data_IF_602990192236
#
_entry.id   IF_602990192236
#
_cell.length_a   1.000
_cell.length_b   1.000
_cell.length_c   1.000
_cell.angle_alpha   90.00
_cell.angle_beta   90.00
_cell.angle_gamma   90.00
#
_symmetry.space_group_name_H-M   'P 1'
#
loop_
_entity.id
_entity.type
_entity.pdbx_description
1 polymer ?
#
# COMPACT_ATOMS: atom_id res chain seq x y z
N UNK A 1 -47.07 22.05 29.56
CA UNK A 1 -46.39 23.12 28.86
C UNK A 1 -44.87 22.75 29.10
N UNK A 2 -44.25 21.31 29.41
CA UNK A 2 -42.89 21.47 29.58
C UNK A 2 -42.34 20.84 28.43
N UNK A 3 -42.45 19.92 27.91
CA UNK A 3 -41.80 19.15 26.57
C UNK A 3 -42.00 20.06 25.38
N UNK A 4 -42.39 20.37 25.25
CA UNK A 4 -42.21 21.63 24.37
C UNK A 4 -40.72 22.26 23.87
N UNK A 5 -40.62 22.71 24.83
CA UNK A 5 -39.21 23.49 24.77
C UNK A 5 -37.94 22.61 25.03
N UNK A 6 -38.08 21.21 25.74
CA UNK A 6 -36.76 20.25 25.29
C UNK A 6 -36.51 19.63 24.39
N UNK A 7 -37.95 19.22 23.54
CA UNK A 7 -37.77 19.20 22.13
C UNK A 7 -37.26 20.27 21.61
N UNK A 8 -37.43 21.14 21.16
CA UNK A 8 -37.24 22.35 20.35
C UNK A 8 -35.42 22.32 20.86
N UNK A 9 -34.83 22.24 22.04
CA UNK A 9 -33.51 22.63 22.53
C UNK A 9 -32.87 21.48 21.59
N UNK A 10 -33.58 20.18 21.72
CA UNK A 10 -32.66 18.88 21.30
C UNK A 10 -32.54 18.73 20.02
N UNK A 11 -33.83 19.79 19.25
CA UNK A 11 -33.48 19.41 17.34
C UNK A 11 -32.42 20.60 16.85
N UNK A 12 -32.29 21.95 18.01
CA UNK A 12 -30.82 22.62 17.72
C UNK A 12 -29.67 22.16 17.79
N UNK A 13 -29.45 20.86 18.51
CA UNK A 13 -27.65 20.30 18.31
C UNK A 13 -27.98 19.17 17.31
N UNK A 14 -28.32 19.11 16.34
CA UNK A 14 -28.10 18.27 15.14
C UNK A 14 -26.82 19.33 14.66
N UNK A 15 -25.53 19.11 14.77
CA UNK A 15 -24.36 19.26 14.41
C UNK A 15 -24.41 18.85 12.53
N UNK A 16 -24.54 19.98 12.20
CA UNK A 16 -24.18 19.99 10.32
C UNK A 16 -22.87 19.26 10.36
N UNK A 17 -22.73 17.95 9.69
CA UNK A 17 -21.85 17.13 9.35
C UNK A 17 -21.31 17.71 8.06
N UNK A 18 -20.76 18.67 7.53
CA UNK A 18 -20.26 19.30 6.75
C UNK A 18 -19.12 18.24 5.89
N UNK A 19 -19.84 17.46 4.88
CA UNK A 19 -19.34 15.97 4.16
C UNK A 19 -18.69 17.33 3.13
N UNK A 20 -17.34 16.90 2.68
CA UNK A 20 -16.64 17.10 0.97
C UNK A 20 -17.58 16.53 -0.08
N UNK A 21 -18.82 17.50 -0.53
CA UNK A 21 -19.13 17.10 -1.72
C UNK A 21 -18.17 17.78 -3.07
N UNK A 22 -17.18 17.42 -2.81
CA UNK A 22 -16.32 17.53 -3.93
C UNK A 22 -16.10 16.85 -5.42
N UNK A 23 -17.57 15.74 -4.79
CA UNK A 23 -17.39 14.48 -5.83
C UNK A 23 -16.46 13.73 -6.18
N UNK A 24 -15.29 13.70 -5.17
CA UNK A 24 -14.88 12.55 -4.62
C UNK A 24 -15.13 11.22 -4.52
N UNK A 25 -16.19 11.32 -3.46
CA UNK A 25 -17.07 9.81 -3.14
C UNK A 25 -18.23 9.63 -4.43
N UNK A 26 -18.41 10.39 -5.50
CA UNK A 26 -19.31 9.60 -6.26
C UNK A 26 -18.72 9.07 -7.25
N UNK A 27 -16.96 9.10 -7.41
CA UNK A 27 -16.52 8.14 -8.62
C UNK A 27 -14.80 8.05 -7.09
N UNK A 28 -14.79 7.40 -6.16
CA UNK A 28 -14.10 7.28 -5.08
C UNK A 28 -13.22 6.22 -6.38
N UNK A 29 -11.58 6.97 -6.54
CA UNK A 29 -10.60 6.02 -7.03
C UNK A 29 -10.76 4.73 -6.62
N UNK A 30 -10.43 3.64 -7.09
CA UNK A 30 -10.62 2.60 -6.44
C UNK A 30 -9.46 1.78 -6.72
N UNK A 31 -9.26 1.29 -5.98
CA UNK A 31 -7.54 0.34 -5.79
C UNK A 31 -7.90 -1.17 -5.88
N UNK A 32 -6.79 -1.50 -6.97
CA UNK A 32 -7.03 -3.13 -7.07
C UNK A 32 -5.20 -3.20 -6.18
N UNK A 33 -5.62 -4.13 -5.69
CA UNK A 33 -4.74 -4.91 -5.30
C UNK A 33 -4.16 -5.81 -5.56
N UNK A 34 -2.95 -6.85 -6.42
CA UNK A 34 -2.84 -8.12 -6.48
C UNK A 34 -2.70 -9.10 -5.25
N UNK A 35 -2.65 -8.80 -4.42
CA UNK A 35 -2.38 -10.02 -3.33
C UNK A 35 -3.36 -10.57 -3.46
N UNK A 36 -2.76 -11.94 -2.67
CA UNK A 36 -3.23 -13.50 -3.29
C UNK A 36 -3.27 -13.98 -4.79
N UNK A 37 -3.76 -13.14 -5.39
CA UNK A 37 -4.19 -13.69 -7.33
C UNK A 37 -3.03 -14.14 -7.44
N UNK A 38 -1.82 -13.45 -7.12
CA UNK A 38 -0.85 -13.99 -8.19
C UNK A 38 0.08 -15.13 -7.31
N UNK A 39 -0.12 -15.66 -6.32
CA UNK A 39 0.50 -16.47 -5.34
C UNK A 39 0.31 -17.91 -6.38
N UNK A 40 1.40 -18.01 -7.17
CA UNK A 40 1.50 -18.78 -7.85
C UNK A 40 3.09 -20.11 -6.80
N UNK A 41 2.39 -21.58 -6.76
CA UNK A 41 2.61 -22.36 -6.59
C UNK A 41 4.07 -22.35 -7.42
N UNK A 42 5.39 -22.53 -7.05
CA UNK A 42 6.64 -22.91 -7.71
C UNK A 42 6.86 -24.19 -8.07
N UNK A 43 5.94 -25.48 -7.67
CA UNK A 43 5.69 -26.45 -8.52
C UNK A 43 4.28 -26.52 -9.07
N UNK A 44 4.84 -26.15 -10.13
CA UNK A 44 3.26 -26.47 -11.25
C UNK A 44 2.98 -27.69 -11.83
N UNK A 45 3.80 -28.50 -11.20
CA UNK A 45 3.43 -30.36 -11.08
C UNK A 45 2.71 -30.42 -10.73
N UNK A 46 2.91 -29.93 -9.27
CA UNK A 46 2.27 -30.31 -8.20
C UNK A 46 0.44 -29.70 -8.18
N UNK A 47 0.52 -28.24 -8.59
CA UNK A 47 -0.81 -27.38 -8.67
C UNK A 47 -0.84 -26.86 -10.04
N UNK A 48 -1.08 -27.28 -11.39
CA UNK A 48 -1.21 -26.96 -12.78
C UNK A 48 -2.42 -26.03 -12.58
N UNK A 49 -3.30 -25.39 -11.73
CA UNK A 49 -4.45 -24.46 -12.13
C UNK A 49 -3.97 -23.70 -11.11
N UNK A 50 -2.71 -23.64 -10.17
CA UNK A 50 -2.41 -22.24 -9.85
C UNK A 50 -0.74 -21.73 -10.39
N UNK A 51 -0.65 -22.49 -11.50
CA UNK A 51 0.24 -22.40 -12.16
C UNK A 51 0.04 -20.81 -13.31
N UNK A 52 0.27 -19.48 -13.76
CA UNK A 52 -0.37 -18.58 -14.67
C UNK A 52 0.57 -19.46 -15.68
N UNK A 53 0.09 -18.94 -16.80
CA UNK A 53 -0.04 -19.82 -18.37
C UNK A 53 0.94 -19.14 -18.77
N UNK A 54 0.99 -17.87 -18.10
CA UNK A 54 1.79 -16.51 -18.59
C UNK A 54 2.58 -16.09 -17.53
N UNK A 55 3.93 -15.80 -17.76
CA UNK A 55 4.95 -15.51 -17.23
C UNK A 55 4.29 -14.23 -15.90
N UNK A 56 4.79 -14.27 -14.83
CA UNK A 56 4.51 -13.44 -13.64
C UNK A 56 4.50 -11.86 -14.24
N UNK A 57 5.46 -11.01 -14.50
CA UNK A 57 5.77 -10.42 -15.54
C UNK A 57 4.33 -9.77 -16.29
N UNK A 58 4.73 -10.44 -17.26
CA UNK A 58 3.40 -10.34 -18.26
C UNK A 58 1.97 -10.53 -17.90
N UNK A 59 1.68 -11.10 -16.47
CA UNK A 59 0.53 -10.85 -16.20
C UNK A 59 -0.15 -9.95 -15.03
N UNK A 60 0.98 -9.08 -14.68
CA UNK A 60 1.15 -8.38 -14.14
C UNK A 60 0.52 -6.62 -15.13
N UNK A 61 1.50 -6.61 -16.17
CA UNK A 61 1.70 -5.99 -17.61
C UNK A 61 -0.21 -5.84 -18.03
N UNK A 62 -0.48 -6.95 -18.55
CA UNK A 62 -1.53 -7.35 -18.95
C UNK A 62 -3.27 -6.91 -18.25
N UNK A 63 -3.05 -7.05 -17.31
CA UNK A 63 -3.60 -6.55 -16.06
C UNK A 63 -3.78 -4.91 -15.80
N UNK A 64 -2.88 -4.35 -15.39
CA UNK A 64 -2.65 -2.94 -15.23
C UNK A 64 -3.21 -2.31 -16.62
N UNK A 65 -2.84 -2.91 -17.73
CA UNK A 65 -3.42 -2.47 -18.94
C UNK A 65 -4.96 -2.56 -19.52
N UNK A 66 -5.16 -3.54 -18.92
CA UNK A 66 -6.86 -3.94 -18.85
C UNK A 66 -7.63 -2.88 -17.68
N UNK A 67 -6.95 -2.75 -16.47
CA UNK A 67 -7.61 -1.48 -15.52
C UNK A 67 -7.64 -0.62 -16.34
N UNK A 68 -6.83 0.06 -16.91
CA UNK A 68 -6.75 1.68 -17.67
C UNK A 68 -7.63 1.49 -18.62
N UNK A 69 -7.86 0.53 -19.65
CA UNK A 69 -8.72 0.43 -20.65
C UNK A 69 -10.07 1.09 -20.42
N UNK A 70 -10.47 0.34 -18.68
CA UNK A 70 -11.35 0.64 -18.20
C UNK A 70 -12.01 1.87 -17.91
N UNK A 71 -11.14 2.39 -16.53
CA UNK A 71 -11.37 3.31 -15.62
C UNK A 71 -9.77 3.57 -15.10
N UNK A 72 -9.38 4.96 -14.44
CA UNK A 72 -8.65 4.91 -13.66
C UNK A 72 -8.93 3.90 -12.30
N UNK A 73 -7.64 3.31 -11.98
CA UNK A 73 -7.87 2.47 -11.13
C UNK A 73 -6.27 2.84 -10.31
N UNK A 74 -6.36 3.03 -9.20
CA UNK A 74 -4.65 2.57 -8.31
C UNK A 74 -4.86 1.36 -8.51
N UNK A 75 -3.22 0.84 -9.22
CA UNK A 75 -2.57 -0.46 -9.09
C UNK A 75 -2.04 -0.57 -8.24
N UNK A 76 -2.40 -1.72 -6.94
CA UNK A 76 -0.68 -1.87 -6.28
C UNK A 76 -0.26 -3.19 -6.44
N UNK A 77 0.73 -3.73 -6.49
CA UNK A 77 1.26 -4.57 -7.50
C UNK A 77 2.48 -5.53 -6.22
N UNK A 78 1.87 -6.39 -5.87
CA UNK A 78 2.83 -7.55 -4.95
C UNK A 78 3.82 -7.82 -6.15
N UNK A 79 4.38 -7.47 -7.10
CA UNK A 79 4.77 -7.96 -8.22
C UNK A 79 6.33 -8.17 -7.88
N UNK A 80 7.04 -7.34 -7.14
CA UNK A 80 9.36 -7.61 -7.02
C UNK A 80 8.71 -8.77 -5.47
N UNK A 81 7.73 -8.58 -4.66
CA UNK A 81 8.12 -9.79 -3.68
C UNK A 81 7.99 -10.93 -4.33
N UNK A 82 7.07 -10.87 -4.82
CA UNK A 82 7.06 -12.49 -6.02
C UNK A 82 7.80 -12.96 -6.60
N UNK A 83 8.79 -12.06 -7.26
CA UNK A 83 9.97 -12.37 -8.56
C UNK A 83 10.68 -12.40 -6.90
N UNK A 84 11.10 -12.06 -6.18
CA UNK A 84 12.10 -12.12 -5.38
C UNK A 84 12.54 -13.13 -4.50
N UNK A 85 11.56 -12.92 -3.61
CA UNK A 85 11.41 -14.24 -2.48
C UNK A 85 10.48 -15.29 -2.81
N UNK A 86 10.04 -15.51 -3.90
CA UNK A 86 9.25 -16.55 -4.07
C UNK A 86 9.89 -17.35 -5.17
N UNK A 87 10.21 -16.81 -6.50
CA UNK A 87 10.85 -16.80 -7.83
C UNK A 87 12.80 -16.59 -7.71
N UNK A 88 13.09 -16.16 -6.65
CA UNK A 88 14.22 -15.90 -6.65
C UNK A 88 15.14 -15.14 -7.56
N UNK A 89 14.45 -14.49 -8.25
CA UNK A 89 14.94 -13.30 -9.32
C UNK A 89 14.83 -11.74 -8.80
N UNK A 90 15.65 -11.39 -9.87
CA UNK A 90 15.87 -9.90 -9.24
C UNK A 90 14.85 -9.01 -9.66
N UNK A 91 14.10 -8.68 -9.31
CA UNK A 91 13.06 -7.69 -9.84
C UNK A 91 13.49 -6.14 -10.99
N UNK A 92 12.91 -6.16 -11.81
CA UNK A 92 12.99 -4.71 -12.56
C UNK A 92 12.67 -3.77 -12.37
N UNK A 93 12.69 -2.51 -11.77
CA UNK A 93 12.24 -1.64 -11.19
C UNK A 93 11.75 -0.47 -12.31
N UNK A 94 12.40 -0.09 -13.17
CA UNK A 94 11.78 0.18 -14.63
C UNK A 94 10.63 0.13 -14.78
N UNK A 95 10.88 -1.23 -15.17
CA UNK A 95 9.88 -1.72 -16.11
C UNK A 95 8.33 -1.54 -14.80
N UNK A 96 8.59 -1.98 -13.58
CA UNK A 96 7.26 -2.29 -12.02
C UNK A 96 6.99 -0.38 -11.95
N UNK A 97 7.93 0.85 -12.06
CA UNK A 97 7.39 1.73 -12.03
C UNK A 97 6.17 2.02 -12.90
N UNK A 98 6.79 1.70 -14.25
CA UNK A 98 5.71 2.07 -15.70
C UNK A 98 4.42 1.78 -15.42
N UNK A 99 4.19 0.60 -15.03
CA UNK A 99 3.10 -0.63 -14.62
C UNK A 99 2.19 -0.11 -13.62
N UNK A 100 2.69 0.13 -12.22
CA UNK A 100 2.19 0.18 -10.89
C UNK A 100 2.19 1.38 -10.20
N UNK A 101 0.99 1.67 -9.74
CA UNK A 101 1.04 3.03 -8.93
C UNK A 101 2.12 2.93 -7.44
N UNK A 102 2.05 1.43 -7.10
CA UNK A 102 2.29 1.00 -6.24
C UNK A 102 2.82 0.06 -6.30
N UNK A 103 3.90 -0.73 -5.35
CA UNK A 103 4.59 -1.94 -5.56
C UNK A 103 4.79 -1.97 -4.06
N UNK A 104 4.65 -3.24 -3.79
CA UNK A 104 5.14 -3.92 -2.44
C UNK A 104 6.73 -4.68 -2.23
N UNK A 105 7.79 -4.60 -1.71
CA UNK A 105 8.87 -4.60 -1.89
C UNK A 105 9.77 -5.93 -0.96
N UNK A 106 8.62 -6.36 0.48
CA UNK A 106 9.81 -6.87 1.28
C UNK A 106 8.24 -7.57 2.31
N UNK A 107 8.69 -8.39 3.05
CA UNK A 107 7.83 -9.33 3.63
C UNK A 107 6.67 -8.26 4.85
N UNK A 108 5.38 -9.25 4.73
CA UNK A 108 4.32 -8.48 5.37
C UNK A 108 4.29 -8.37 6.92
N UNK A 109 4.21 -6.94 7.43
CA UNK A 109 4.20 -6.65 8.56
C UNK A 109 3.42 -6.94 9.54
N UNK A 110 4.42 -7.51 10.91
CA UNK A 110 3.81 -7.79 12.14
C UNK A 110 3.71 -7.14 13.28
N UNK A 111 2.61 -7.17 14.55
CA UNK A 111 1.99 -6.58 14.86
C UNK A 111 3.56 -6.44 16.28
N UNK A 112 4.55 -6.10 15.32
CA UNK A 112 5.91 -6.12 16.62
C UNK A 112 6.86 -5.19 15.87
N UNK A 113 7.51 -4.42 17.31
CA UNK A 113 8.60 -3.48 17.14
C UNK A 113 9.54 -4.22 15.91
N UNK A 114 10.23 -5.62 16.46
CA UNK A 114 11.16 -5.85 15.32
C UNK A 114 10.61 -6.36 14.06
N UNK A 115 10.02 -6.68 13.67
CA UNK A 115 9.03 -6.36 12.33
C UNK A 115 9.11 -5.47 11.92
N UNK A 116 8.66 -3.87 12.00
CA UNK A 116 8.82 -2.38 11.42
C UNK A 116 10.32 -2.31 11.95
N UNK A 117 11.29 -2.46 12.14
CA UNK A 117 12.77 -2.58 12.38
C UNK A 117 13.50 -3.33 11.02
N UNK A 118 12.95 -4.16 10.72
CA UNK A 118 13.54 -5.09 9.84
C UNK A 118 13.11 -4.63 8.52
N UNK A 119 11.67 -4.41 8.48
CA UNK A 119 11.57 -3.39 7.03
C UNK A 119 12.36 -2.01 6.80
N UNK A 120 11.94 -1.52 8.11
CA UNK A 120 13.35 -0.33 7.97
C UNK A 120 14.67 -0.38 7.85
N UNK A 121 14.86 -1.38 8.04
CA UNK A 121 16.28 -1.42 7.50
C UNK A 121 16.40 -2.37 6.10
N UNK A 122 15.71 -2.74 5.32
CA UNK A 122 15.47 -3.29 4.21
C UNK A 122 15.31 -2.31 3.34
N UNK A 123 14.69 -1.33 3.97
CA UNK A 123 14.37 -0.51 2.84
C UNK A 123 15.55 0.35 3.01
N UNK A 124 16.43 0.69 4.05
CA UNK A 124 18.12 1.54 4.07
C UNK A 124 18.73 0.86 3.44
N UNK A 125 18.70 -0.05 3.11
CA UNK A 125 19.78 -1.15 2.52
C UNK A 125 19.88 -1.23 0.83
N UNK A 126 18.29 -0.84 0.72
CA UNK A 126 17.53 -1.32 -0.76
C UNK A 126 17.92 0.48 -1.53
N UNK A 127 18.23 1.06 -0.85
CA UNK A 127 17.78 2.90 -0.81
C UNK A 127 18.50 3.19 -2.09
N UNK A 128 19.70 3.10 -2.03
CA UNK A 128 20.84 3.08 -3.18
C UNK A 128 19.90 3.15 -4.70
N UNK A 129 19.34 1.62 -4.68
CA UNK A 129 18.51 1.55 -5.95
C UNK A 129 16.99 1.60 -6.14
N UNK A 130 16.43 1.91 -4.83
CA UNK A 130 14.46 1.74 -4.99
C UNK A 130 14.56 3.37 -5.10
N UNK A 131 15.57 3.95 -4.38
CA UNK A 131 15.10 5.54 -4.77
C UNK A 131 14.65 6.22 -6.08
N UNK A 132 15.60 5.74 -7.04
CA UNK A 132 15.40 6.44 -8.42
C UNK A 132 13.94 5.66 -9.33
N UNK A 133 13.34 5.07 -8.81
CA UNK A 133 12.02 4.46 -9.43
C UNK A 133 10.48 5.18 -8.22
N UNK A 134 10.71 5.81 -7.49
CA UNK A 134 10.19 6.22 -6.67
C UNK A 134 9.43 7.98 -6.70
N UNK A 135 8.40 7.93 -7.04
CA UNK A 135 7.75 9.59 -7.36
C UNK A 135 6.12 9.61 -7.66
N UNK A 136 6.05 10.89 -7.52
CA UNK A 136 4.22 11.15 -7.71
C UNK A 136 3.87 9.82 -9.04
N UNK A 137 3.20 8.97 -8.73
CA UNK A 137 2.08 8.32 -9.27
C UNK A 137 2.82 6.62 -9.35
N UNK A 138 4.13 6.49 -8.66
CA UNK A 138 4.73 5.13 -8.69
C UNK A 138 5.25 5.03 -7.52
N UNK A 139 4.56 4.28 -6.16
CA UNK A 139 5.52 4.37 -4.82
C UNK A 139 6.41 3.09 -4.41
N UNK A 140 7.13 3.08 -3.52
CA UNK A 140 7.40 1.75 -2.94
C UNK A 140 6.33 1.72 -1.88
N UNK A 141 5.90 0.41 -1.24
CA UNK A 141 5.24 0.21 -0.74
C UNK A 141 5.89 -0.77 0.66
N UNK A 142 6.23 -0.28 2.13
CA UNK A 142 6.26 -1.35 3.17
C UNK A 142 5.50 -1.51 3.66
N UNK A 143 4.29 -1.55 3.06
CA UNK A 143 3.47 -2.30 4.02
C UNK A 143 2.37 -1.85 4.73
N UNK A 144 1.22 -2.35 5.54
CA UNK A 144 0.31 -1.33 6.24
C UNK A 144 0.77 -0.94 7.49
N UNK A 145 0.30 0.57 8.05
CA UNK A 145 0.53 0.94 9.13
C UNK A 145 0.08 0.58 10.38
N UNK A 146 0.50 -0.03 11.49
CA UNK A 146 -0.18 -0.76 12.56
C UNK A 146 -0.24 -0.22 14.14
N UNK A 147 -0.59 1.09 13.48
CA UNK A 147 -0.46 1.85 14.63
C UNK A 147 -1.19 1.54 16.30
N UNK A 148 -2.34 0.75 16.35
CA UNK A 148 -3.21 0.37 17.60
C UNK A 148 -2.67 -1.08 17.75
N UNK A 149 -1.93 -1.49 16.92
CA UNK A 149 -1.62 -3.09 17.45
C UNK A 149 0.29 -3.09 17.83
N UNK A 150 1.00 -1.86 17.34
CA UNK A 150 2.21 -2.03 18.52
C UNK A 150 1.79 -1.06 19.40
N UNK A 151 2.22 -1.96 20.57
CA UNK A 151 2.51 -1.76 22.12
C UNK A 151 3.85 -0.36 21.83
N UNK A 152 3.13 1.02 21.25
CA UNK A 152 3.95 2.58 21.52
C UNK A 152 3.67 2.67 23.01
N UNK A 153 5.10 2.48 23.58
CA UNK A 153 5.22 3.63 24.20
C UNK A 153 5.00 5.47 24.27
N UNK A 154 4.05 5.99 24.79
CA UNK A 154 3.84 7.50 24.34
C UNK A 154 5.60 8.22 23.94
N UNK A 155 6.84 7.67 25.11
CA UNK A 155 7.74 8.04 24.77
C UNK A 155 8.71 8.02 23.48
N UNK A 156 8.20 6.88 22.46
CA UNK A 156 8.74 6.71 21.17
C UNK A 156 8.40 7.45 20.32
N UNK A 157 6.61 7.67 20.25
CA UNK A 157 6.26 8.92 19.29
C UNK A 157 6.79 10.48 19.71
N UNK A 158 7.58 10.81 20.44
CA UNK A 158 8.10 12.39 20.59
C UNK A 158 9.14 12.42 19.19
N UNK A 159 8.70 13.50 18.23
CA UNK A 159 9.44 13.31 17.10
C UNK A 159 11.18 14.14 17.90
N UNK A 160 11.90 13.38 17.07
CA UNK A 160 13.11 13.46 17.86
C UNK A 160 13.43 14.99 17.49
N UNK A 161 14.07 16.37 17.98
CA UNK A 161 14.06 17.37 17.31
C UNK A 161 14.47 17.70 16.18
N UNK A 162 13.97 18.10 15.16
CA UNK A 162 15.06 18.07 13.98
C UNK A 162 16.23 18.84 14.03
N UNK A 163 17.21 18.38 14.24
CA UNK A 163 18.76 18.60 14.12
C UNK A 163 19.05 19.37 12.63
N UNK A 164 19.29 20.64 12.23
CA UNK A 164 19.46 20.68 10.75
C UNK A 164 21.14 20.81 11.08
N UNK A 165 21.67 19.49 10.98
CA UNK A 165 22.71 18.61 10.49
C UNK A 165 22.86 18.18 8.82
N UNK A 166 22.80 19.31 8.32
CA UNK A 166 23.39 19.21 6.82
C UNK A 166 24.61 18.34 7.06
N UNK A 167 24.65 16.92 6.38
CA UNK A 167 25.24 16.00 6.01
C UNK A 167 26.32 16.50 5.00
N UNK A 168 27.71 16.01 5.16
CA UNK A 168 28.96 16.53 4.53
C UNK A 168 28.86 16.44 3.01
#
# INVERSE_FOLDING_TARGET
MGYSRIILMFMAFVSEVFVLENGLARTPPMGWMSWGYYMCNVNCDQTPEKCLKLQVKDAYIEFGEYLNSRRPVVYSCSWPYYIQYIHNKTPDFNVISQHCNMWRNYHDVKSSWESVKDIMRHFESEYGTLHKYHGPGHWNDPDMVRYYQLKFSRTMLRPRPYTSQLLP
#
